data_IF_792482028584
#
_entry.id   IF_792482028584
#
_cell.length_a   1.000
_cell.length_b   1.000
_cell.length_c   1.000
_cell.angle_alpha   90.00
_cell.angle_beta   90.00
_cell.angle_gamma   90.00
#
_symmetry.space_group_name_H-M   'P 1'
#
loop_
_entity.id
_entity.type
_entity.pdbx_description
1 polymer ?
#
# COMPACT_ATOMS: atom_id res chain seq x y z
N UNK A 1 14.41 14.00 20.66
CA UNK A 1 14.29 12.95 21.25
C UNK A 1 12.87 13.09 21.06
N UNK A 2 11.87 13.84 20.10
CA UNK A 2 10.89 13.80 20.15
C UNK A 2 10.50 14.24 18.23
N UNK A 3 11.02 13.43 17.40
CA UNK A 3 11.15 13.43 16.24
C UNK A 3 9.67 12.78 15.68
N UNK A 4 8.78 13.04 15.39
CA UNK A 4 8.38 12.53 13.79
C UNK A 4 7.50 11.44 14.09
N UNK A 5 6.09 11.62 14.47
CA UNK A 5 5.02 10.48 14.98
C UNK A 5 3.94 10.91 13.74
N UNK A 6 4.07 11.98 13.98
CA UNK A 6 3.23 13.22 12.38
C UNK A 6 3.16 12.73 11.63
N UNK A 7 3.56 11.60 10.82
CA UNK A 7 3.47 10.83 9.49
C UNK A 7 2.61 9.58 9.54
N UNK A 8 2.78 8.71 10.61
CA UNK A 8 1.95 8.11 11.07
C UNK A 8 0.30 8.17 11.74
N UNK A 9 -0.02 9.44 11.69
CA UNK A 9 -1.24 9.68 12.44
C UNK A 9 -1.66 10.63 11.47
N UNK A 10 -1.73 10.58 9.68
CA UNK A 10 -2.39 10.86 9.36
C UNK A 10 -3.64 10.10 8.86
N UNK A 11 -4.87 10.38 9.51
CA UNK A 11 -5.69 9.31 9.33
C UNK A 11 -5.91 9.09 8.23
N UNK A 12 -6.11 7.55 7.81
CA UNK A 12 -6.70 7.20 6.68
C UNK A 12 -8.27 7.71 6.24
N UNK A 13 -8.87 8.24 6.51
CA UNK A 13 -10.10 9.22 6.63
C UNK A 13 -9.68 10.30 6.24
N UNK A 14 -8.64 11.19 6.15
CA UNK A 14 -8.53 12.42 6.13
C UNK A 14 -7.57 12.22 4.75
N UNK A 15 -6.87 11.62 4.64
CA UNK A 15 -6.78 11.05 2.90
C UNK A 15 -7.32 10.83 2.17
N UNK A 16 -8.13 10.04 2.38
CA UNK A 16 -10.00 9.79 1.49
C UNK A 16 -10.02 11.53 1.32
N UNK A 17 -10.37 12.00 2.57
CA UNK A 17 -11.44 13.29 2.63
C UNK A 17 -10.23 14.08 1.27
N UNK A 18 -9.35 14.18 1.30
CA UNK A 18 -8.02 14.89 0.43
C UNK A 18 -8.37 14.31 -1.12
N UNK A 19 -8.54 13.10 -1.05
CA UNK A 19 -8.65 12.22 -2.22
C UNK A 19 -10.48 12.50 -2.90
N UNK A 20 -11.13 12.71 -2.05
CA UNK A 20 -12.38 13.04 -3.02
C UNK A 20 -11.90 14.74 -3.20
N UNK A 21 -11.86 15.51 -2.29
CA UNK A 21 -12.04 17.01 -3.11
C UNK A 21 -11.30 17.14 -4.38
N UNK A 22 -9.75 16.36 -4.26
CA UNK A 22 -8.57 16.24 -5.69
C UNK A 22 -9.57 15.51 -6.75
N UNK A 23 -9.40 14.49 -6.86
CA UNK A 23 -9.72 13.38 -7.57
C UNK A 23 -11.32 13.37 -8.53
N UNK A 24 -12.07 14.05 -7.07
CA UNK A 24 -13.72 13.57 -7.53
C UNK A 24 -14.12 15.11 -7.85
N UNK A 25 -13.68 16.15 -7.39
CA UNK A 25 -14.65 18.00 -7.47
C UNK A 25 -13.25 17.70 -8.51
N UNK A 26 -12.30 18.33 -8.20
CA UNK A 26 -11.60 18.91 -9.11
C UNK A 26 -11.12 18.70 -10.58
N UNK A 27 -10.70 16.95 -10.40
CA UNK A 27 -10.04 16.61 -11.54
C UNK A 27 -11.59 15.96 -12.30
N UNK A 28 -12.54 16.26 -11.47
CA UNK A 28 -14.24 15.58 -12.17
C UNK A 28 -14.11 14.32 -12.58
N UNK A 29 -13.22 13.55 -11.91
CA UNK A 29 -13.33 11.79 -12.43
C UNK A 29 -14.63 11.63 -11.33
N UNK A 30 -15.13 12.02 -11.27
CA UNK A 30 -16.54 11.24 -10.17
C UNK A 30 -15.88 10.50 -9.14
N UNK A 31 -17.13 9.29 -8.91
CA UNK A 31 -16.93 8.31 -8.19
C UNK A 31 -16.75 7.76 -9.09
N UNK A 32 -15.53 7.01 -9.06
CA UNK A 32 -14.99 5.87 -9.56
C UNK A 32 -13.47 4.73 -9.37
N UNK A 33 -13.50 3.69 -9.92
CA UNK A 33 -12.19 2.96 -9.49
C UNK A 33 -11.00 3.86 -9.57
N UNK A 34 -11.25 4.32 -10.36
CA UNK A 34 -9.64 5.56 -10.59
C UNK A 34 -9.25 6.08 -10.07
N UNK A 35 -10.29 7.15 -9.35
CA UNK A 35 -10.46 8.25 -8.00
C UNK A 35 -9.93 7.29 -7.06
N UNK A 36 -10.40 6.09 -6.31
CA UNK A 36 -10.62 5.41 -5.38
C UNK A 36 -8.31 4.61 -6.04
N UNK A 37 -8.03 4.21 -6.52
CA UNK A 37 -6.73 4.10 -6.82
C UNK A 37 -6.13 4.74 -6.46
N UNK A 38 -6.09 5.84 -6.98
CA UNK A 38 -5.65 7.40 -6.86
C UNK A 38 -5.18 7.97 -5.13
N UNK A 39 -6.54 7.91 -4.71
CA UNK A 39 -6.41 7.97 -3.15
C UNK A 39 -5.91 6.71 -2.75
N UNK A 40 -5.63 5.85 -3.06
CA UNK A 40 -5.08 4.57 -2.06
C UNK A 40 -2.95 4.51 -2.50
N UNK A 41 -3.03 4.67 -3.60
CA UNK A 41 -1.31 5.21 -4.18
C UNK A 41 -1.24 6.56 -3.38
N UNK A 42 -1.45 7.55 -2.80
CA UNK A 42 -1.25 8.46 -2.43
C UNK A 42 -1.12 8.51 -1.14
N UNK A 43 -2.31 7.51 -0.34
CA UNK A 43 -2.08 7.30 0.76
C UNK A 43 -0.88 6.07 1.43
N UNK A 44 -0.18 5.31 0.53
CA UNK A 44 0.73 4.22 0.38
C UNK A 44 1.91 4.70 0.39
N UNK A 45 2.09 5.54 -0.83
CA UNK A 45 3.54 6.61 -1.20
C UNK A 45 4.24 7.19 0.22
N UNK A 46 3.64 7.63 1.17
CA UNK A 46 4.62 7.83 2.32
C UNK A 46 5.22 6.57 2.92
N UNK A 47 3.95 5.91 3.13
CA UNK A 47 4.58 4.20 3.66
C UNK A 47 5.17 3.52 2.99
N UNK A 48 5.61 3.35 1.95
CA UNK A 48 6.33 2.47 0.94
C UNK A 48 7.61 3.61 0.79
N UNK A 49 7.67 4.79 0.80
CA UNK A 49 8.87 5.61 1.34
C UNK A 49 9.80 5.58 2.52
N UNK A 50 8.91 5.45 3.25
CA UNK A 50 9.11 5.21 4.68
C UNK A 50 10.34 3.45 4.57
N UNK A 51 9.43 2.61 4.45
CA UNK A 51 10.16 1.25 4.34
C UNK A 51 10.84 1.08 3.16
N UNK A 52 11.41 1.44 2.09
CA UNK A 52 12.58 1.78 1.25
C UNK A 52 13.52 2.38 1.71
N UNK A 53 13.53 3.84 2.42
CA UNK A 53 14.11 4.20 3.05
C UNK A 53 15.15 3.60 4.38
N UNK A 54 14.08 2.77 5.47
CA UNK A 54 14.34 1.56 6.26
C UNK A 54 15.36 0.79 5.59
N UNK A 55 14.60 -0.12 4.45
CA UNK A 55 15.87 -1.07 3.62
C UNK A 55 16.97 -0.49 3.45
N UNK A 56 16.75 1.03 2.73
CA UNK A 56 18.19 1.24 2.50
C UNK A 56 19.48 1.82 3.43
N UNK A 57 18.83 2.34 4.34
CA UNK A 57 19.99 2.63 6.02
C UNK A 57 19.95 1.26 5.96
N UNK A 58 19.38 0.16 6.16
CA UNK A 58 19.79 -1.61 7.10
C UNK A 58 21.27 -1.75 6.16
N UNK A 59 21.80 -1.23 5.05
CA UNK A 59 22.74 -1.73 4.73
C UNK A 59 23.86 -1.02 4.70
N UNK A 60 25.11 -2.04 5.53
CA UNK A 60 25.92 -2.27 6.74
C UNK A 60 26.75 -0.88 5.76
N UNK A 61 27.29 -0.06 6.65
CA UNK A 61 28.28 1.22 6.81
C UNK A 61 29.84 0.71 5.66
N UNK A 62 30.14 -0.44 6.10
CA UNK A 62 31.46 -1.17 5.47
C UNK A 62 31.76 -1.43 4.24
N UNK A 63 30.32 -1.74 3.22
CA UNK A 63 29.95 -1.84 2.10
C UNK A 63 29.90 -0.51 1.26
N UNK A 64 29.73 0.75 1.66
CA UNK A 64 29.40 2.12 1.37
C UNK A 64 31.04 2.52 1.28
N UNK A 65 31.49 2.56 2.43
CA UNK A 65 32.70 2.93 2.92
C UNK A 65 34.16 2.29 1.57
N UNK A 66 33.59 0.97 1.57
CA UNK A 66 34.43 0.00 0.64
C UNK A 66 34.38 0.46 -0.82
N UNK A 67 33.22 0.79 -1.45
CA UNK A 67 32.84 1.00 -3.04
C UNK A 67 32.87 2.80 -3.18
N UNK A 68 33.30 3.44 -1.42
CA UNK A 68 34.14 4.68 -2.20
C UNK A 68 35.53 4.50 -1.86
N UNK A 69 35.89 4.05 -0.95
CA UNK A 69 37.61 3.51 -1.59
C UNK A 69 38.01 2.91 -2.61
N UNK A 70 37.24 2.25 -3.32
CA UNK A 70 37.69 1.85 -4.78
C UNK A 70 37.53 3.30 -5.69
N UNK A 71 36.81 4.33 -5.57
CA UNK A 71 36.97 5.43 -6.17
C UNK A 71 35.67 5.89 -7.04
N UNK A 72 34.77 4.96 -6.62
CA UNK A 72 32.97 5.01 -6.96
C UNK A 72 32.26 6.41 -6.29
N UNK A 73 31.82 7.60 -6.78
CA UNK A 73 31.29 8.33 -7.14
C UNK A 73 30.12 8.26 -6.15
N UNK A 74 29.52 8.99 -4.85
CA UNK A 74 28.57 8.78 -4.24
C UNK A 74 27.48 8.31 -5.27
N UNK A 75 26.78 8.49 -6.06
CA UNK A 75 25.78 8.09 -6.99
C UNK A 75 26.21 6.70 -7.56
N UNK A 76 27.02 5.96 -8.06
CA UNK A 76 27.68 4.98 -8.70
C UNK A 76 27.46 3.94 -6.37
N UNK A 77 28.11 4.29 -5.90
CA UNK A 77 27.39 3.97 -4.69
C UNK A 77 26.04 3.82 -4.23
N UNK A 78 25.51 4.26 -4.36
CA UNK A 78 24.13 4.61 -4.22
C UNK A 78 23.14 3.39 -4.93
N UNK A 79 23.57 3.85 -6.52
CA UNK A 79 22.71 2.69 -7.20
C UNK A 79 23.51 1.71 -8.02
N UNK A 80 24.27 1.30 -7.31
CA UNK A 80 25.29 -0.05 -7.61
C UNK A 80 25.61 -1.13 -6.60
N UNK A 81 25.41 -0.53 -5.33
CA UNK A 81 25.66 -1.26 -4.27
C UNK A 81 24.37 -0.84 -2.97
N UNK A 82 24.12 0.33 -2.78
CA UNK A 82 23.45 0.67 -1.36
C UNK A 82 22.03 0.10 -2.23
N UNK A 83 21.20 0.67 -3.45
CA UNK A 83 19.93 -0.23 -3.86
C UNK A 83 19.65 -1.81 -4.20
N UNK A 84 20.57 -2.13 -4.95
CA UNK A 84 20.37 -3.73 -4.88
C UNK A 84 20.59 -4.70 -3.55
N UNK A 85 21.52 -3.99 -2.91
CA UNK A 85 21.63 -4.51 -1.24
C UNK A 85 20.45 -4.38 -0.53
N UNK A 86 19.92 -3.24 -0.04
CA UNK A 86 18.57 -2.91 0.28
C UNK A 86 17.33 -3.22 -0.70
N UNK A 87 17.77 -4.35 -1.89
CA UNK A 87 15.76 -4.54 -2.78
C UNK A 87 15.39 -5.06 -2.07
N UNK A 88 15.52 -6.65 -1.15
CA UNK A 88 14.97 -7.69 -0.38
C UNK A 88 13.76 -7.08 0.51
N UNK A 89 14.54 -5.84 1.07
CA UNK A 89 14.11 -5.04 1.98
C UNK A 89 12.49 -4.11 1.39
N UNK A 90 13.08 -3.77 0.11
CA UNK A 90 12.06 -2.43 -0.55
C UNK A 90 10.59 -3.68 -1.08
N UNK A 91 11.15 -4.85 -1.55
CA UNK A 91 10.15 -5.83 -2.13
C UNK A 91 9.21 -6.17 -0.90
N UNK A 92 9.71 -6.73 0.28
CA UNK A 92 9.23 -6.94 1.80
C UNK A 92 8.35 -5.72 2.10
N UNK A 93 8.54 -4.18 1.45
CA UNK A 93 7.45 -3.07 1.79
C UNK A 93 6.47 -3.24 1.03
N UNK A 94 6.88 -3.78 -0.50
CA UNK A 94 5.71 -3.38 -1.52
C UNK A 94 4.67 -4.79 -1.25
N UNK A 95 5.27 -5.93 -0.45
CA UNK A 95 4.56 -6.65 -0.21
C UNK A 95 3.09 -6.10 0.78
N UNK A 96 3.87 -5.77 2.41
CA UNK A 96 2.71 -5.28 2.93
C UNK A 96 2.02 -3.98 2.74
N UNK A 97 2.39 -3.22 1.49
CA UNK A 97 1.52 -2.32 1.11
C UNK A 97 0.45 -2.73 0.30
N UNK A 98 0.66 -4.17 -0.56
CA UNK A 98 -0.28 -4.92 -1.16
C UNK A 98 -1.29 -5.76 0.06
N UNK A 99 -1.18 -5.92 0.82
CA UNK A 99 -1.66 -6.77 2.03
C UNK A 99 -2.57 -5.72 2.53
N UNK A 100 -1.83 -4.29 2.96
CA UNK A 100 -2.97 -3.47 3.97
C UNK A 100 -4.17 -3.04 2.80
N UNK A 101 -3.90 -2.17 1.27
CA UNK A 101 -4.77 -2.05 0.58
C UNK A 101 -6.19 -2.62 0.60
N UNK A 102 -5.87 -4.68 0.90
CA UNK A 102 -6.71 -5.09 0.53
C UNK A 102 -7.78 -4.73 2.33
N UNK A 103 -7.69 -4.44 2.84
CA UNK A 103 -8.11 -3.46 4.16
C UNK A 103 -8.75 -2.45 4.50
N UNK A 104 -7.91 -1.80 3.38
CA UNK A 104 -8.60 0.24 3.36
C UNK A 104 -10.23 0.19 3.16
N UNK A 105 -11.40 0.53 4.15
CA UNK A 105 -12.05 0.97 3.21
C UNK A 105 -12.52 2.78 3.69
N UNK A 106 -12.05 3.24 4.49
CA UNK A 106 -12.77 4.38 4.48
C UNK A 106 -12.48 5.44 3.68
N UNK A 107 -10.84 5.38 2.64
CA UNK A 107 -10.53 6.77 1.58
C UNK A 107 -11.54 5.82 0.22
N UNK A 108 -11.82 5.04 0.33
CA UNK A 108 -12.37 4.28 -0.82
C UNK A 108 -13.80 4.34 -0.78
N UNK A 109 -14.82 3.98 0.65
CA UNK A 109 -15.91 4.38 0.68
C UNK A 109 -16.23 6.08 -0.22
N UNK A 110 -15.59 6.86 0.17
CA UNK A 110 -15.65 8.68 0.26
C UNK A 110 -15.29 9.02 -1.44
N UNK A 111 -14.24 7.96 -1.94
CA UNK A 111 -13.62 8.21 -3.40
C UNK A 111 -14.10 7.37 -4.51
N UNK A 112 -14.69 5.98 -4.28
CA UNK A 112 -15.05 5.26 -5.03
C UNK A 112 -16.53 4.98 -5.40
N UNK A 113 -17.61 5.45 -4.33
CA UNK A 113 -18.77 5.60 -4.29
C UNK A 113 -19.32 4.38 -3.71
N UNK A 114 -19.85 3.55 -3.27
CA UNK A 114 -20.74 2.01 -3.25
C UNK A 114 -21.36 1.80 -4.00
N UNK A 115 -21.40 2.04 -5.29
CA UNK A 115 -22.22 1.21 -5.89
C UNK A 115 -22.38 -0.76 -6.08
N UNK A 116 -23.73 -1.13 -5.83
CA UNK A 116 -23.65 -2.39 -5.79
C UNK A 116 -23.30 -2.98 -6.98
N UNK A 117 -23.64 -2.10 -8.62
CA UNK A 117 -23.48 -2.81 -9.55
C UNK A 117 -22.59 -3.11 -10.08
N UNK A 118 -22.31 -3.97 -11.40
CA UNK A 118 -20.83 -4.37 -12.17
C UNK A 118 -20.51 -3.57 -12.48
N UNK A 119 -18.82 -2.67 -12.23
CA UNK A 119 -18.40 -1.64 -12.66
C UNK A 119 -18.02 -2.30 -14.51
N UNK A 120 -18.77 -1.81 -15.41
CA UNK A 120 -18.74 -1.25 -16.68
C UNK A 120 -17.61 -1.05 -17.48
N UNK A 121 -16.22 -0.15 -16.62
CA UNK A 121 -15.07 0.20 -16.76
C UNK A 121 -14.22 1.60 -15.52
N UNK A 122 -13.32 1.51 -16.11
CA UNK A 122 -12.20 2.13 -15.02
C UNK A 122 -12.58 3.35 -14.36
N UNK A 123 -13.77 4.27 -15.27
CA UNK A 123 -14.85 5.58 -14.60
C UNK A 123 -15.72 5.14 -13.65
N UNK A 124 -15.76 3.65 -13.98
CA UNK A 124 -17.42 3.43 -13.21
C UNK A 124 -17.24 3.23 -11.77
N UNK A 125 -18.30 3.68 -11.11
CA UNK A 125 -18.38 3.43 -9.26
C UNK A 125 -17.96 2.31 -9.45
N UNK A 126 -18.00 1.67 -8.30
CA UNK A 126 -17.73 0.48 -7.77
C UNK A 126 -17.75 0.63 -6.56
N UNK A 127 -17.16 -1.23 -5.52
CA UNK A 127 -17.06 -1.53 -4.32
C UNK A 127 -16.41 -2.45 -3.93
N UNK A 128 -15.52 -2.27 -3.02
CA UNK A 128 -14.51 -2.94 -2.80
C UNK A 128 -15.20 -4.00 -1.79
N UNK A 129 -14.58 -5.19 -1.24
CA UNK A 129 -15.21 -6.11 0.11
C UNK A 129 -15.25 -5.40 0.90
N UNK A 130 -14.01 -4.63 1.31
CA UNK A 130 -14.24 -4.02 2.69
C UNK A 130 -14.90 -2.61 3.13
N UNK A 131 -15.19 -2.20 1.43
CA UNK A 131 -16.30 -1.05 1.64
C UNK A 131 -17.58 -1.71 1.62
N UNK A 132 -18.03 -2.72 1.22
CA UNK A 132 -19.17 -3.41 1.37
C UNK A 132 -19.74 -4.05 2.80
N UNK A 133 -19.07 -4.62 3.49
CA UNK A 133 -18.85 -4.83 4.90
C UNK A 133 -19.40 -3.52 5.35
N UNK A 134 -18.64 -1.96 5.55
CA UNK A 134 -19.20 -1.09 6.00
C UNK A 134 -20.22 -0.51 5.70
N UNK A 135 -20.61 -0.98 4.47
CA UNK A 135 -21.80 -0.45 4.37
C UNK A 135 -22.71 -1.35 4.69
N UNK A 136 -22.73 -2.17 4.38
CA UNK A 136 -23.74 -3.20 5.12
C UNK A 136 -23.82 -3.25 7.03
N UNK A 137 -22.94 -2.79 7.81
CA UNK A 137 -22.75 -2.64 9.08
C UNK A 137 -23.94 -1.21 9.13
N UNK A 138 -23.28 -0.07 8.19
CA UNK A 138 -23.63 1.04 8.94
C UNK A 138 -24.91 1.46 8.72
N UNK A 139 -25.10 1.13 6.95
CA UNK A 139 -26.07 1.83 6.13
C UNK A 139 -27.50 0.74 6.11
N UNK A 140 -27.26 -0.37 6.33
CA UNK A 140 -28.60 -1.30 6.13
C UNK A 140 -28.55 -2.14 7.38
N UNK A 141 -28.23 -1.85 8.47
CA UNK A 141 -28.03 -2.51 9.95
C UNK A 141 -28.46 -3.69 9.50
N UNK A 142 -28.08 -4.59 8.49
CA UNK A 142 -27.97 -6.25 8.16
C UNK A 142 -26.90 -6.48 8.80
N UNK A 143 -26.27 -6.77 10.33
CA UNK A 143 -24.87 -7.02 10.98
C UNK A 143 -25.08 -8.73 10.62
N UNK A 144 -25.96 -9.58 10.56
CA UNK A 144 -25.68 -10.95 10.40
C UNK A 144 -25.14 -11.11 8.71
N UNK A 145 -25.39 -10.47 8.29
CA UNK A 145 -24.45 -10.29 6.48
C UNK A 145 -23.16 -9.52 6.37
N UNK A 146 -22.92 -8.40 6.88
CA UNK A 146 -21.65 -7.57 7.44
C UNK A 146 -20.78 -9.00 8.27
N UNK A 147 -21.74 -9.38 8.63
CA UNK A 147 -20.52 -10.71 9.83
C UNK A 147 -19.80 -11.52 8.92
N UNK A 148 -20.97 -12.28 7.98
CA UNK A 148 -20.68 -13.30 7.34
C UNK A 148 -19.65 -12.57 6.03
N UNK A 149 -19.95 -11.80 5.46
CA UNK A 149 -18.89 -10.83 4.78
C UNK A 149 -17.26 -10.49 5.22
N UNK A 150 -17.42 -10.26 6.28
CA UNK A 150 -16.13 -9.68 7.50
C UNK A 150 -15.90 -11.17 7.39
N UNK A 151 -15.98 -11.73 7.60
CA UNK A 151 -15.41 -13.33 7.83
C UNK A 151 -14.81 -13.80 6.52
N UNK A 152 -15.26 -13.99 5.32
CA UNK A 152 -15.05 -13.97 3.75
C UNK A 152 -13.39 -12.67 3.30
N UNK A 153 -13.75 -11.70 3.97
CA UNK A 153 -13.02 -10.90 3.78
C UNK A 153 -11.74 -11.26 4.34
N UNK A 154 -11.61 -11.37 6.26
CA UNK A 154 -10.39 -11.54 6.76
C UNK A 154 -10.10 -12.94 6.11
N UNK A 155 -10.61 -14.67 5.69
CA UNK A 155 -9.81 -15.68 5.17
C UNK A 155 -9.29 -15.27 3.76
N UNK A 156 -9.69 -14.10 3.16
CA UNK A 156 -9.25 -14.03 1.90
C UNK A 156 -7.88 -13.19 1.72
N UNK A 157 -8.05 -11.97 3.06
CA UNK A 157 -6.86 -11.41 3.19
C UNK A 157 -5.63 -12.13 3.86
N UNK A 158 -5.96 -13.21 4.84
CA UNK A 158 -4.72 -13.95 5.38
C UNK A 158 -4.30 -15.08 3.85
N UNK A 159 -5.03 -15.12 3.30
CA UNK A 159 -4.94 -16.43 2.21
C UNK A 159 -3.98 -15.12 0.82
N UNK A 160 -4.41 -14.18 1.04
CA UNK A 160 -3.33 -13.10 0.02
C UNK A 160 -2.06 -12.98 0.72
N UNK A 161 -2.16 -12.46 2.18
CA UNK A 161 -0.89 -12.77 2.66
C UNK A 161 0.07 -13.44 3.30
N UNK A 162 -0.98 -14.48 3.19
CA UNK A 162 0.28 -15.97 3.20
C UNK A 162 0.82 -16.08 2.11
N UNK A 163 0.23 -16.11 0.80
CA UNK A 163 0.56 -16.49 -0.65
C UNK A 163 1.52 -15.15 -1.36
N UNK A 164 1.28 -13.85 -0.98
CA UNK A 164 1.89 -12.59 -1.01
C UNK A 164 3.48 -13.16 -0.41
N UNK A 165 3.75 -13.49 1.48
CA UNK A 165 4.52 -13.82 1.78
C UNK A 165 5.80 -14.85 1.50
N UNK A 166 4.97 -15.88 1.03
CA UNK A 166 5.34 -17.19 -0.07
C UNK A 166 5.80 -16.67 -1.25
N UNK A 167 6.05 -15.84 -2.22
CA UNK A 167 6.67 -15.34 -2.55
C UNK A 167 7.81 -14.56 -2.66
N UNK A 168 7.25 -13.61 -1.46
CA UNK A 168 9.03 -12.94 -1.00
C UNK A 168 9.98 -13.66 -0.65
N UNK A 169 9.25 -14.72 0.40
CA UNK A 169 10.49 -15.28 0.89
C UNK A 169 11.79 -16.42 -0.65
N UNK A 170 10.37 -16.77 -1.37
CA UNK A 170 10.84 -17.20 -2.63
C UNK A 170 12.07 -16.54 -3.36
N UNK A 171 11.47 -14.99 -3.86
CA UNK A 171 12.35 -13.87 -4.33
C UNK A 171 13.26 -13.95 -3.54
N UNK A 172 13.32 -13.62 -2.66
CA UNK A 172 15.01 -12.92 -1.54
C UNK A 172 15.76 -14.23 -1.13
N UNK A 173 15.77 -15.61 -1.09
CA UNK A 173 16.02 -16.64 -1.40
C UNK A 173 16.71 -16.92 -3.03
N UNK A 174 16.30 -16.54 -3.90
CA UNK A 174 17.03 -16.44 -5.13
C UNK A 174 18.05 -15.63 -5.47
N UNK A 175 17.49 -13.71 -5.06
CA UNK A 175 18.08 -12.71 -4.98
C UNK A 175 19.62 -12.52 -4.12
N UNK A 176 19.28 -13.70 -2.52
CA UNK A 176 20.54 -13.63 -1.74
C UNK A 176 22.04 -15.12 -2.13
N UNK A 177 21.09 -16.25 -2.98
CA UNK A 177 22.14 -17.07 -3.36
C UNK A 177 22.29 -17.11 -4.60
N UNK A 178 22.29 -15.42 -4.99
CA UNK A 178 23.50 -15.68 -6.16
C UNK A 178 24.55 -14.34 -6.49
N UNK A 179 24.95 -14.33 -4.94
CA UNK A 179 25.96 -13.72 -4.24
C UNK A 179 26.96 -14.59 -3.58
#
# INVERSE_FOLDING_TARGET
>A
IMSSDWSSDVCSSDLGLFGYAVFVLVMSFHFSILSGALTLVCLLLPYLTRTAEEAMRAVPQAQREAALALGATKWQMVTRVVVPAAMPGIITGVILCIGRTGSESAPLFVTMGGSSQMPGGIMSPGRTLAVHVFYLAMETNALERALATATVLVVLILFTNLFTNWISTRLQTRMMGTA
#
